data_IF_389735463575
#
_entry.id   IF_389735463575
#
_cell.length_a   1.000
_cell.length_b   1.000
_cell.length_c   1.000
_cell.angle_alpha   90.00
_cell.angle_beta   90.00
_cell.angle_gamma   90.00
#
_symmetry.space_group_name_H-M   'P 1'
#
loop_
_entity.id
_entity.type
_entity.pdbx_description
1 polymer ?
#
# COMPACT_ATOMS: atom_id res chain seq x y z
N UNK A 1 24.80 11.02 3.31
CA UNK A 1 23.52 11.34 2.45
C UNK A 1 22.28 10.63 1.57
N UNK A 2 21.62 10.45 2.72
CA UNK A 2 20.38 9.37 1.70
C UNK A 2 19.65 10.60 0.56
N UNK A 3 19.56 10.04 -0.36
CA UNK A 3 18.70 10.62 -1.80
C UNK A 3 17.67 9.90 -2.12
N UNK A 4 16.27 10.85 -1.57
CA UNK A 4 15.31 10.53 -1.98
C UNK A 4 14.97 10.99 -3.28
N UNK A 5 14.24 10.18 -3.87
CA UNK A 5 13.60 9.82 -5.81
C UNK A 5 12.26 9.70 -5.84
N UNK A 6 11.31 10.31 -6.23
CA UNK A 6 10.35 10.03 -6.89
C UNK A 6 10.57 10.12 -8.70
N UNK A 7 10.41 8.50 -8.85
CA UNK A 7 10.32 8.76 -10.43
C UNK A 7 9.67 7.76 -10.67
N UNK A 8 7.91 8.11 -10.47
CA UNK A 8 6.44 6.93 -10.70
C UNK A 8 7.10 6.14 -12.46
N UNK A 9 7.02 4.72 -12.14
CA UNK A 9 6.88 4.06 -13.11
C UNK A 9 5.28 3.52 -13.34
N UNK A 10 4.39 3.54 -12.69
CA UNK A 10 3.60 2.80 -13.11
C UNK A 10 2.72 4.25 -11.88
N UNK A 11 1.41 4.79 -12.80
CA UNK A 11 0.37 5.83 -12.16
C UNK A 11 -0.95 5.46 -12.25
N UNK A 12 -0.96 4.60 -12.99
CA UNK A 12 -2.34 3.94 -13.38
C UNK A 12 -3.14 2.15 -12.82
N UNK A 13 -2.47 2.16 -12.16
CA UNK A 13 -2.65 0.75 -11.18
C UNK A 13 -4.18 0.52 -10.86
N UNK A 14 -4.68 1.69 -10.17
CA UNK A 14 -6.06 2.11 -9.11
C UNK A 14 -5.71 2.34 -8.13
N UNK A 15 -6.50 3.07 -7.33
CA UNK A 15 -5.97 3.47 -6.02
C UNK A 15 -5.61 2.05 -5.07
N UNK A 16 -5.11 2.03 -3.83
CA UNK A 16 -5.72 1.60 -2.82
C UNK A 16 -6.56 1.63 -2.13
N UNK A 17 -7.32 0.38 -1.36
CA UNK A 17 -9.05 0.23 -1.15
C UNK A 17 -8.48 0.49 0.25
N UNK A 18 -7.62 0.51 1.02
CA UNK A 18 -7.26 0.75 1.81
C UNK A 18 -5.14 1.08 2.66
N UNK A 19 -4.62 1.51 3.50
CA UNK A 19 -3.47 1.06 3.79
C UNK A 19 -3.22 0.43 5.11
N UNK A 20 -3.24 -0.54 5.11
CA UNK A 20 -3.30 -1.44 6.40
C UNK A 20 -2.09 -2.02 6.90
N UNK A 21 -1.62 -2.25 5.98
CA UNK A 21 -0.04 -2.77 6.19
C UNK A 21 0.95 -2.31 5.26
N UNK A 22 2.40 -2.24 5.68
CA UNK A 22 3.82 -2.58 4.98
C UNK A 22 3.90 -3.91 4.77
N UNK A 23 4.19 -3.87 3.85
CA UNK A 23 5.25 -5.26 3.29
C UNK A 23 6.69 -5.73 2.72
N UNK A 24 7.57 -5.57 3.59
CA UNK A 24 8.82 -5.94 3.56
C UNK A 24 9.45 -6.99 2.59
N UNK A 25 9.95 -6.83 1.74
CA UNK A 25 10.75 -7.41 0.94
C UNK A 25 12.45 -7.12 0.41
N UNK A 26 12.81 -8.45 -0.15
CA UNK A 26 14.38 -8.48 -0.67
C UNK A 26 13.98 -8.63 -2.38
N UNK A 27 15.21 -7.67 -3.33
CA UNK A 27 14.48 -7.72 -4.60
C UNK A 27 14.95 -8.83 -4.61
N UNK A 28 15.84 -9.96 -4.30
CA UNK A 28 16.47 -10.89 -5.14
C UNK A 28 17.49 -10.78 -6.31
N UNK A 29 18.00 -9.25 -6.14
CA UNK A 29 18.85 -8.28 -6.89
C UNK A 29 20.10 -8.24 -6.37
N UNK A 30 21.40 -7.65 -7.46
CA UNK A 30 22.50 -7.03 -7.39
C UNK A 30 22.48 -5.04 -7.50
N UNK A 31 21.17 -4.63 -7.97
CA UNK A 31 21.26 -3.90 -8.46
C UNK A 31 21.02 -2.78 -7.55
N UNK A 32 21.69 -1.56 -7.41
CA UNK A 32 21.06 -0.05 -6.22
C UNK A 32 19.50 0.64 -6.59
N UNK A 33 19.38 1.01 -6.20
CA UNK A 33 17.53 1.30 -6.36
C UNK A 33 17.44 2.32 -7.54
N UNK A 34 18.22 3.04 -7.88
CA UNK A 34 18.21 3.95 -8.88
C UNK A 34 18.40 3.16 -10.43
N UNK A 35 18.52 1.85 -10.37
CA UNK A 35 18.93 1.62 -11.70
C UNK A 35 17.20 0.42 -11.79
N UNK A 36 16.24 0.66 -10.62
CA UNK A 36 15.40 -0.04 -10.41
C UNK A 36 14.27 0.58 -11.86
N UNK A 37 14.66 1.79 -11.76
CA UNK A 37 13.42 3.08 -12.37
C UNK A 37 14.04 2.66 -13.99
N UNK A 38 14.74 2.40 -14.57
CA UNK A 38 14.76 1.58 -15.89
C UNK A 38 14.68 0.45 -16.08
N UNK A 39 15.08 -0.05 -15.07
CA UNK A 39 14.66 -1.25 -15.08
C UNK A 39 13.09 -2.06 -15.12
N UNK A 40 12.34 -1.25 -14.62
CA UNK A 40 10.39 -1.11 -14.40
C UNK A 40 10.13 -1.12 -15.47
N UNK A 41 10.53 0.70 -15.96
CA UNK A 41 10.39 1.07 -17.06
C UNK A 41 9.87 0.31 -18.32
N UNK A 42 11.05 -0.97 -18.17
CA UNK A 42 11.17 -1.63 -19.38
C UNK A 42 10.92 -3.08 -19.20
N UNK A 43 10.00 -3.16 -17.99
CA UNK A 43 9.57 -4.95 -17.48
C UNK A 43 8.21 -4.66 -17.49
N UNK A 44 7.09 -5.70 -18.23
CA UNK A 44 6.14 -5.60 -17.46
C UNK A 44 5.72 -6.04 -16.07
N UNK A 45 5.02 -5.19 -15.70
CA UNK A 45 4.74 -4.46 -14.43
C UNK A 45 3.85 -5.55 -13.63
N UNK A 46 3.04 -6.35 -14.52
CA UNK A 46 2.80 -8.11 -13.72
C UNK A 46 2.99 -8.87 -13.41
N UNK A 47 4.89 -8.70 -13.52
CA UNK A 47 5.72 -9.73 -13.26
C UNK A 47 6.32 -8.98 -11.43
N UNK A 48 5.83 -8.01 -10.77
CA UNK A 48 5.91 -7.45 -9.87
C UNK A 48 6.43 -6.22 -10.14
N UNK A 49 5.72 -5.42 -9.05
CA UNK A 49 6.45 -3.88 -8.75
C UNK A 49 6.20 -3.44 -7.36
N UNK A 50 7.36 -2.99 -6.58
CA UNK A 50 6.65 -2.27 -4.90
C UNK A 50 6.57 -1.36 -5.03
N UNK A 51 5.89 -0.54 -4.30
CA UNK A 51 6.61 1.18 -4.38
C UNK A 51 7.62 1.83 -3.88
N UNK A 52 8.41 1.46 -3.23
CA UNK A 52 10.01 1.77 -2.55
C UNK A 52 10.69 0.68 -2.81
N UNK A 53 12.21 1.10 -3.41
CA UNK A 53 13.24 0.72 -3.50
C UNK A 53 14.44 1.43 -3.01
N UNK A 54 14.87 0.37 -1.74
CA UNK A 54 15.88 1.14 -0.73
C UNK A 54 16.72 0.56 -0.97
N UNK A 55 17.99 1.28 -0.46
CA UNK A 55 19.24 0.86 0.28
C UNK A 55 20.25 2.30 1.07
N UNK A 56 20.91 1.96 1.98
CA UNK A 56 22.06 3.11 2.82
C UNK A 56 22.16 4.13 2.49
N UNK A 57 21.79 4.32 0.86
CA UNK A 57 22.32 5.79 0.55
C UNK A 57 21.15 6.71 -0.44
N UNK A 58 20.21 5.59 -0.70
CA UNK A 58 18.94 6.25 -1.68
C UNK A 58 17.67 5.46 -1.47
N UNK A 59 16.82 6.30 -1.54
CA UNK A 59 15.25 5.81 -1.53
C UNK A 59 14.66 6.23 -2.73
N UNK A 60 14.34 5.48 -3.56
CA UNK A 60 13.37 5.57 -4.49
C UNK A 60 11.84 4.90 -4.42
N UNK A 61 10.86 6.08 -4.93
CA UNK A 61 9.40 5.47 -5.10
C UNK A 61 9.18 5.85 -6.75
N UNK A 62 8.80 4.28 -6.97
CA UNK A 62 8.38 3.93 -8.52
C UNK A 62 6.75 3.97 -8.54
N UNK A 63 5.56 3.78 -7.71
CA UNK A 63 4.56 3.80 -7.88
C UNK A 63 3.66 5.01 -6.76
N UNK A 64 3.06 5.59 -7.22
CA UNK A 64 2.66 6.77 -6.25
C UNK A 64 2.11 5.68 -4.63
N UNK A 65 2.10 6.32 -3.24
CA UNK A 65 1.66 5.30 -2.24
C UNK A 65 -0.34 4.89 -2.05
N UNK A 66 -0.48 5.92 -2.77
CA UNK A 66 -2.06 5.46 -2.68
C UNK A 66 -2.48 4.76 -3.72
N UNK A 67 -1.71 4.57 -4.98
CA UNK A 67 -1.61 3.46 -6.03
C UNK A 67 -1.40 1.92 -5.43
N UNK A 68 -2.37 1.10 -6.78
CA UNK A 68 -1.86 -0.14 -5.94
C UNK A 68 -0.75 -0.90 -6.85
N UNK A 69 0.52 -1.11 -5.67
CA UNK A 69 1.52 -2.07 -6.31
C UNK A 69 1.39 -3.69 -6.08
N UNK A 70 2.26 -3.97 -7.58
CA UNK A 70 1.98 -5.51 -7.67
C UNK A 70 2.82 -6.70 -7.21
N UNK A 71 2.90 -6.38 -5.60
CA UNK A 71 3.83 -6.90 -5.26
C UNK A 71 3.85 -8.36 -4.06
N UNK A 72 2.85 -8.36 -3.32
CA UNK A 72 2.56 -9.40 -2.70
C UNK A 72 2.43 -10.75 -3.71
N UNK A 73 1.55 -10.54 -5.01
CA UNK A 73 1.37 -12.12 -5.76
C UNK A 73 0.04 -12.35 -5.42
N UNK A 74 -0.58 -11.64 -4.39
CA UNK A 74 -2.23 -11.80 -3.77
C UNK A 74 -3.25 -10.69 -4.34
N UNK A 75 -3.78 -10.50 -4.53
CA UNK A 75 -4.74 -8.99 -5.16
C UNK A 75 -5.39 -8.40 -3.58
N UNK A 76 -6.23 -9.34 -2.87
CA UNK A 76 -6.32 -8.69 -1.63
C UNK A 76 -5.09 -7.77 -1.06
N UNK A 77 -4.22 -8.28 -0.99
CA UNK A 77 -3.27 -7.52 0.02
C UNK A 77 -2.60 -6.65 -1.16
N UNK A 78 -2.21 -6.83 -2.01
CA UNK A 78 -1.50 -5.49 -2.96
C UNK A 78 -2.84 -4.45 -3.18
N UNK A 79 -4.12 -4.94 -3.06
CA UNK A 79 -5.46 -3.56 -2.50
C UNK A 79 -5.69 -3.15 -0.99
N UNK A 80 -4.31 -3.29 -0.60
CA UNK A 80 -4.25 -3.40 1.09
C UNK A 80 -2.84 -2.50 1.62
N UNK A 81 -1.86 -2.29 0.74
CA UNK A 81 -0.88 -2.55 1.17
C UNK A 81 0.76 -2.13 0.35
N UNK A 82 1.82 -1.25 0.98
CA UNK A 82 2.31 -0.52 0.40
C UNK A 82 3.33 -1.57 0.65
N UNK A 83 4.50 -1.73 -0.13
CA UNK A 83 5.75 -2.63 -0.40
C UNK A 83 6.65 -1.83 -0.38
N UNK A 84 8.00 -2.35 0.13
CA UNK A 84 9.56 -1.89 0.11
C UNK A 84 10.14 -3.66 -0.01
N UNK A 85 11.14 -2.87 -1.16
CA UNK A 85 12.33 -3.71 -1.40
C UNK A 85 13.46 -2.94 -0.75
N UNK A 86 14.40 -3.71 0.10
CA UNK A 86 15.78 -3.93 0.50
C UNK A 86 16.03 -4.23 -0.71
N UNK A 87 17.03 -3.74 -1.45
CA UNK A 87 18.01 -4.12 -2.45
C UNK A 87 19.33 -4.40 -2.41
N UNK A 88 19.68 -4.70 -3.32
CA UNK A 88 21.20 -5.54 -3.06
C UNK A 88 21.44 -6.19 -2.44
N UNK A 89 20.52 -7.59 -2.17
CA UNK A 89 20.19 -8.54 -1.17
C UNK A 89 21.62 -9.71 -1.84
N UNK A 90 21.31 -9.79 -2.94
CA UNK A 90 22.46 -10.96 -3.64
C UNK A 90 24.00 -10.13 -3.61
N UNK A 91 24.44 -8.78 -3.48
CA UNK A 91 25.53 -8.63 -3.69
C UNK A 91 26.17 -7.39 -2.60
N UNK A 92 25.37 -6.86 -1.63
CA UNK A 92 25.70 -6.53 -0.14
C UNK A 92 26.15 -6.96 0.37
N UNK A 93 27.62 -7.16 1.00
CA UNK A 93 28.02 -7.54 2.39
C UNK A 93 26.61 -7.92 3.20
N UNK A 94 26.48 -8.37 4.48
CA UNK A 94 26.04 -8.16 6.02
C UNK A 94 25.94 -7.08 6.42
N UNK A 95 26.71 -6.76 7.08
CA UNK A 95 26.49 -5.38 7.14
C UNK A 95 26.28 -3.99 6.52
N UNK A 96 26.33 -4.38 4.86
CA UNK A 96 25.61 -3.52 3.75
C UNK A 96 24.48 -3.49 3.94
N UNK A 97 23.85 -5.10 3.81
CA UNK A 97 22.66 -5.19 3.57
C UNK A 97 22.07 -4.90 5.04
N UNK A 98 22.17 -5.00 6.47
CA UNK A 98 21.63 -4.46 7.62
C UNK A 98 21.33 -2.81 7.21
N UNK A 99 22.31 -2.12 6.96
CA UNK A 99 22.20 -0.73 6.92
C UNK A 99 20.82 -0.36 5.32
N UNK A 100 21.16 -1.53 4.04
CA UNK A 100 20.05 -1.37 3.65
C UNK A 100 18.48 -1.20 4.10
N UNK A 101 18.44 -2.16 4.69
CA UNK A 101 16.93 -2.97 5.65
C UNK A 101 17.06 -1.67 6.84
N UNK A 102 18.02 -1.32 7.32
CA UNK A 102 17.53 -0.39 8.31
C UNK A 102 17.04 1.28 7.71
N UNK A 103 17.30 1.47 6.39
CA UNK A 103 16.88 2.64 5.89
C UNK A 103 15.54 2.00 5.24
N UNK A 104 15.24 1.05 4.60
CA UNK A 104 14.07 0.27 3.95
C UNK A 104 13.13 0.70 5.33
N UNK A 105 13.26 0.11 6.69
CA UNK A 105 12.59 -0.20 7.76
C UNK A 105 12.38 1.35 8.35
N UNK A 106 13.12 2.00 8.42
CA UNK A 106 13.15 4.15 8.25
C UNK A 106 11.99 4.38 7.52
N UNK A 107 11.98 4.11 6.68
CA UNK A 107 10.82 4.55 5.34
C UNK A 107 9.59 4.04 5.55
N UNK A 108 9.35 3.06 5.78
CA UNK A 108 8.65 2.18 6.19
C UNK A 108 7.55 2.76 7.61
N UNK A 109 8.08 2.81 8.46
CA UNK A 109 8.35 3.19 9.88
C UNK A 109 7.62 4.51 9.77
N UNK A 110 8.06 5.46 9.03
CA UNK A 110 7.92 7.11 8.24
C UNK A 110 6.42 6.93 8.14
N UNK A 111 6.43 6.34 6.89
CA UNK A 111 4.82 5.99 6.16
C UNK A 111 3.94 5.68 7.11
N UNK A 112 4.14 4.89 8.17
CA UNK A 112 2.99 4.22 9.34
C UNK A 112 2.64 5.25 10.20
N UNK A 113 3.92 6.32 10.59
CA UNK A 113 3.95 7.11 11.35
C UNK A 113 2.88 8.35 11.00
N UNK A 114 3.24 8.82 9.63
CA UNK A 114 2.47 9.94 8.68
C UNK A 114 1.03 9.18 8.62
N UNK A 115 0.81 8.31 8.49
CA UNK A 115 -0.68 8.04 8.10
C UNK A 115 -1.03 7.36 9.64
N UNK A 116 -0.97 7.63 10.68
CA UNK A 116 -1.52 7.52 12.23
C UNK A 116 -1.61 6.18 12.74
N UNK A 117 -0.62 5.18 11.84
CA UNK A 117 -0.45 4.07 11.96
C UNK A 117 0.09 3.39 12.91
N UNK A 118 -0.65 2.13 14.02
CA UNK A 118 0.56 1.73 15.29
C UNK A 118 1.78 0.72 14.28
N UNK A 119 2.82 0.79 14.70
CA UNK A 119 3.76 -0.58 13.90
C UNK A 119 3.58 -1.80 15.20
N UNK A 120 2.95 -2.87 14.50
CA UNK A 120 2.84 -3.87 15.22
C UNK A 120 2.66 -4.97 14.48
N UNK A 121 2.22 -6.48 14.50
CA UNK A 121 2.10 -7.45 13.82
C UNK A 121 0.94 -7.16 12.82
N UNK A 122 0.28 -6.54 12.75
CA UNK A 122 -1.09 -6.76 12.06
C UNK A 122 -0.75 -5.33 10.95
N UNK A 123 0.64 -4.81 11.12
CA UNK A 123 1.01 -3.51 10.01
C UNK A 123 2.48 -3.62 10.02
N UNK A 124 2.78 -4.73 10.11
CA UNK A 124 4.68 -5.13 9.80
C UNK A 124 4.18 -6.46 8.95
N UNK A 125 3.85 -6.77 7.98
CA UNK A 125 4.28 -8.08 6.97
C UNK A 125 5.38 -8.25 6.13
N UNK A 126 5.14 -9.67 5.82
CA UNK A 126 6.53 -10.22 4.84
C UNK A 126 6.07 -10.77 4.14
N UNK A 127 6.94 -10.67 2.52
CA UNK A 127 6.05 -11.47 1.48
C UNK A 127 5.19 -13.13 1.56
N UNK A 128 6.54 -13.65 2.20
CA UNK A 128 6.01 -15.04 2.06
C UNK A 128 4.40 -15.78 3.16
N UNK A 129 3.88 -14.20 3.88
CA UNK A 129 3.00 -14.48 4.32
C UNK A 129 1.94 -14.48 3.30
N UNK A 130 1.45 -14.06 2.03
CA UNK A 130 0.72 -14.07 1.10
C UNK A 130 0.91 -15.34 0.33
N UNK A 131 1.87 -15.50 -0.41
CA UNK A 131 2.23 -16.44 -1.33
C UNK A 131 3.46 -17.10 -0.88
N UNK A 132 3.27 -18.75 -1.39
CA UNK A 132 4.65 -19.28 -1.28
C UNK A 132 6.19 -18.93 -1.70
N UNK A 133 6.90 -18.08 -0.77
CA UNK A 133 8.08 -17.53 -1.63
C UNK A 133 9.00 -17.77 -0.76
N UNK A 134 10.20 -17.58 -0.70
CA UNK A 134 11.30 -17.20 0.09
C UNK A 134 11.52 -16.02 0.51
N UNK A 135 10.91 -14.95 0.16
CA UNK A 135 10.67 -13.07 0.18
C UNK A 135 10.94 -13.41 1.75
N UNK A 136 11.03 -12.53 2.55
CA UNK A 136 12.28 -11.97 2.55
C UNK A 136 13.74 -12.79 2.73
N UNK A 137 14.29 -13.64 1.70
CA UNK A 137 15.29 -14.17 2.09
C UNK A 137 16.41 -14.17 2.76
N UNK A 138 16.76 -12.97 2.99
CA UNK A 138 17.85 -12.45 3.35
C UNK A 138 18.00 -11.60 4.28
N UNK A 139 16.32 -11.19 4.52
CA UNK A 139 16.32 -10.99 6.02
C UNK A 139 15.99 -11.98 7.00
N UNK A 140 15.07 -13.37 6.91
CA UNK A 140 15.36 -14.13 7.00
C UNK A 140 16.52 -14.87 7.39
N UNK A 141 17.69 -15.41 6.40
CA UNK A 141 18.96 -15.71 6.72
C UNK A 141 19.51 -14.93 7.86
N UNK A 142 19.30 -13.42 8.10
CA UNK A 142 20.27 -12.66 9.40
C UNK A 142 19.51 -12.52 11.17
N UNK A 143 17.89 -13.01 10.42
CA UNK A 143 17.11 -12.43 11.61
C UNK A 143 16.81 -13.91 12.15
N UNK A 144 17.44 -15.21 11.79
CA UNK A 144 16.96 -16.03 13.19
C UNK A 144 16.00 -17.51 11.91
N UNK A 145 15.34 -16.99 11.01
CA UNK A 145 15.02 -17.76 9.81
C UNK A 145 13.67 -18.08 10.31
N UNK A 146 12.94 -17.72 10.92
CA UNK A 146 11.53 -17.89 11.23
C UNK A 146 10.76 -16.66 10.88
N UNK A 147 9.82 -16.48 10.08
CA UNK A 147 8.73 -15.02 10.56
C UNK A 147 8.20 -14.41 11.58
N UNK A 148 8.45 -14.58 12.46
CA UNK A 148 8.55 -14.46 14.20
C UNK A 148 9.55 -13.49 14.28
N UNK A 149 10.86 -14.26 14.00
CA UNK A 149 12.27 -13.84 14.21
C UNK A 149 12.20 -12.08 13.87
N UNK A 150 11.90 -12.56 12.34
CA UNK A 150 12.24 -11.22 11.62
C UNK A 150 11.02 -10.34 11.37
N UNK A 151 10.38 -10.70 11.90
CA UNK A 151 8.95 -9.42 12.48
C UNK A 151 9.06 -8.90 13.39
N UNK A 152 9.49 -9.62 14.52
CA UNK A 152 9.98 -8.95 15.92
C UNK A 152 11.11 -8.09 16.00
N UNK A 153 12.31 -8.22 14.83
CA UNK A 153 13.09 -7.36 14.69
C UNK A 153 12.61 -6.07 13.81
N UNK A 154 11.54 -6.25 12.86
CA UNK A 154 11.46 -5.41 12.57
C UNK A 154 10.42 -4.40 12.78
N UNK A 155 9.39 -4.99 13.49
CA UNK A 155 8.74 -4.23 14.77
C UNK A 155 9.84 -3.08 15.70
N UNK A 156 10.63 -3.89 16.26
CA UNK A 156 11.79 -3.40 17.26
C UNK A 156 12.15 -2.12 16.01
N UNK A 157 13.07 -2.50 15.19
CA UNK A 157 13.77 -1.34 14.24
C UNK A 157 12.59 0.17 14.03
N UNK A 158 12.01 -0.70 13.18
CA UNK A 158 10.69 0.22 13.16
C UNK A 158 10.05 1.37 14.73
N UNK A 159 9.60 0.71 15.43
CA UNK A 159 9.35 1.66 16.66
C UNK A 159 10.48 2.56 17.26
N UNK A 160 11.91 2.06 17.02
CA UNK A 160 13.13 3.02 16.91
C UNK A 160 13.15 4.25 16.55
N UNK A 161 12.98 3.84 14.72
CA UNK A 161 12.89 4.88 13.98
C UNK A 161 11.56 5.86 14.48
N UNK A 162 10.63 5.26 14.52
CA UNK A 162 9.28 5.91 15.03
C UNK A 162 9.40 6.82 16.32
N UNK A 163 10.28 6.37 17.21
CA UNK A 163 10.33 7.63 17.93
C UNK A 163 11.58 8.50 18.16
N UNK A 164 11.92 8.55 16.90
CA UNK A 164 12.89 9.45 16.50
C UNK A 164 12.34 10.78 15.48
N UNK A 165 11.15 10.47 15.29
CA UNK A 165 9.86 11.57 14.58
C UNK A 165 8.61 11.25 14.13
N UNK A 166 8.27 12.68 13.60
CA UNK A 166 6.60 12.50 13.11
C UNK A 166 6.74 12.37 11.67
N UNK A 167 7.65 11.84 10.78
CA UNK A 167 8.12 12.23 9.66
C UNK A 167 9.33 11.83 9.03
N UNK A 168 9.09 11.28 8.37
CA UNK A 168 10.53 11.00 6.92
C UNK A 168 11.48 11.64 7.70
N UNK A 169 11.51 13.29 7.16
CA UNK A 169 12.59 14.30 7.45
C UNK A 169 13.06 14.19 9.23
N UNK A 170 12.10 14.18 9.95
CA UNK A 170 12.66 13.89 11.88
C UNK A 170 13.43 13.36 11.56
N UNK A 171 13.06 11.74 11.32
CA UNK A 171 13.48 10.53 11.12
C UNK A 171 14.81 10.72 10.65
N UNK A 172 14.77 11.09 9.53
CA UNK A 172 16.00 10.55 8.81
C UNK A 172 17.37 11.53 9.55
N UNK A 173 16.96 12.71 9.83
CA UNK A 173 17.63 13.98 10.75
C UNK A 173 17.78 13.52 12.05
N UNK A 174 17.14 12.73 12.94
CA UNK A 174 17.73 12.52 13.69
C UNK A 174 18.46 11.03 13.66
N UNK A 175 18.29 10.13 12.89
CA UNK A 175 19.02 9.16 12.82
C UNK A 175 20.57 9.28 11.94
N UNK A 176 20.34 10.20 11.18
CA UNK A 176 21.71 10.47 10.78
C UNK A 176 22.16 12.01 10.93
N UNK A 177 22.50 12.64 12.33
CA UNK A 177 23.03 13.86 12.51
C UNK A 177 23.33 14.82 11.89
N UNK A 178 24.64 14.07 11.85
CA UNK A 178 25.80 14.58 10.71
C UNK A 178 25.96 15.27 9.70
N UNK A 179 24.42 14.34 8.34
CA UNK A 179 24.34 14.32 7.28
C UNK A 179 22.97 15.88 7.51
N UNK A 180 23.45 16.63 6.44
CA UNK A 180 22.49 18.08 5.75
C UNK A 180 22.12 17.09 4.71
N UNK A 181 20.45 16.89 4.83
CA UNK A 181 19.20 16.63 4.06
C UNK A 181 19.13 18.01 2.96
N UNK A 182 19.67 17.71 1.55
CA UNK A 182 18.97 18.78 0.89
C UNK A 182 17.80 18.29 0.07
N UNK A 183 17.05 18.61 0.43
CA UNK A 183 15.55 18.13 -0.39
C UNK A 183 15.86 19.15 -1.63
N UNK A 184 15.94 18.38 -2.82
CA UNK A 184 15.66 19.10 -3.71
C UNK A 184 13.65 19.33 -3.85
N UNK A 185 12.98 20.35 -3.07
CA UNK A 185 11.77 20.24 -3.27
C UNK A 185 10.95 19.49 -3.25
N UNK A 186 10.86 18.66 -2.01
CA UNK A 186 9.23 18.03 -2.02
C UNK A 186 8.60 19.11 -1.74
N UNK A 187 7.47 19.37 -2.48
CA UNK A 187 6.15 19.87 -2.57
C UNK A 187 5.85 19.24 -1.75
N UNK A 188 4.88 19.76 -0.51
CA UNK A 188 4.63 19.09 0.74
C UNK A 188 2.75 18.74 0.30
N UNK A 189 3.06 17.55 -0.95
CA UNK A 189 2.02 16.68 -1.26
C UNK A 189 1.90 14.98 -1.27
N UNK A 190 1.50 15.22 -0.33
CA UNK A 190 0.94 13.75 0.76
C UNK A 190 1.61 13.64 1.98
N UNK A 191 0.61 14.32 2.67
CA UNK A 191 -0.04 14.07 3.85
C UNK A 191 -0.68 12.98 2.99
N UNK A 192 -1.74 11.72 3.77
CA UNK A 192 -1.99 11.31 4.23
C UNK A 192 -3.16 12.15 4.89
N UNK A 193 -3.60 13.23 3.93
CA UNK A 193 -4.95 14.67 4.15
C UNK A 193 -5.65 13.40 3.78
N UNK A 194 -6.64 12.85 4.80
CA UNK A 194 -7.57 12.29 4.46
C UNK A 194 -8.57 13.03 3.44
N UNK A 195 -7.94 12.14 2.14
CA UNK A 195 -8.93 12.89 1.19
C UNK A 195 -10.39 12.70 0.96
N UNK A 196 -10.60 11.43 2.13
CA UNK A 196 -11.95 11.28 2.09
C UNK A 196 -12.91 12.24 2.55
N UNK A 197 -11.97 12.89 3.47
CA UNK A 197 -13.01 14.51 4.52
C UNK A 197 -12.74 15.20 3.13
N UNK A 198 -12.29 15.56 2.39
CA UNK A 198 -12.18 16.53 0.69
C UNK A 198 -13.23 15.81 0.09
N UNK A 199 -13.01 14.87 -0.16
CA UNK A 199 -14.07 14.21 -1.12
C UNK A 199 -15.73 14.39 -0.62
N UNK A 200 -15.79 14.17 0.42
CA UNK A 200 -17.08 14.63 1.22
C UNK A 200 -17.28 16.22 0.95
N UNK A 201 -16.62 16.73 1.02
CA UNK A 201 -16.52 18.25 0.75
C UNK A 201 -16.85 18.66 -0.46
N UNK A 202 -16.46 18.10 -1.64
CA UNK A 202 -16.92 18.14 -2.73
C UNK A 202 -18.02 17.47 -3.28
N UNK A 203 -18.15 16.08 -2.44
CA UNK A 203 -20.06 15.91 -2.78
C UNK A 203 -20.73 17.01 -2.32
N UNK A 204 -20.09 17.20 -0.99
CA UNK A 204 -21.22 18.46 -0.41
C UNK A 204 -21.22 19.88 -1.33
N UNK A 205 -20.36 20.20 -2.29
CA UNK A 205 -20.03 21.48 -2.95
C UNK A 205 -19.91 22.31 -2.59
N UNK A 206 -18.85 22.12 -1.51
CA UNK A 206 -18.31 23.02 -0.76
C UNK A 206 -16.55 23.71 -1.57
N UNK A 207 -16.41 23.04 -2.85
CA UNK A 207 -15.31 23.46 -3.60
C UNK A 207 -16.07 23.56 -5.14
N UNK A 208 -17.10 24.07 -5.18
CA UNK A 208 -17.36 25.11 -6.54
C UNK A 208 -17.58 23.89 -7.56
N UNK A 209 -17.73 24.12 -8.82
CA UNK A 209 -17.99 23.09 -9.49
C UNK A 209 -16.87 23.47 -10.98
N UNK A 210 -16.57 22.37 -11.74
CA UNK A 210 -15.81 22.61 -13.02
C UNK A 210 -14.10 23.08 -12.71
N UNK A 211 -14.12 24.21 -13.18
CA UNK A 211 -12.37 24.61 -13.19
C UNK A 211 -12.27 25.50 -12.00
N UNK A 212 -13.40 26.22 -11.63
CA UNK A 212 -13.44 26.66 -10.28
C UNK A 212 -13.09 25.38 -9.46
N UNK A 213 -13.44 24.37 -9.14
CA UNK A 213 -13.13 23.43 -8.31
C UNK A 213 -11.71 23.20 -8.75
N UNK A 214 -11.07 22.79 -9.82
CA UNK A 214 -9.87 22.44 -10.33
C UNK A 214 -9.17 23.62 -9.66
N UNK A 215 -9.04 24.68 -9.79
CA UNK A 215 -8.15 25.62 -8.93
C UNK A 215 -8.60 25.26 -7.67
N UNK A 216 -9.23 25.50 -6.98
CA UNK A 216 -9.66 26.34 -5.67
C UNK A 216 -9.03 24.77 -5.22
N UNK A 217 -9.14 23.61 -5.42
CA UNK A 217 -8.47 22.16 -5.19
C UNK A 217 -6.85 22.35 -4.98
N UNK A 218 -6.66 23.12 -6.37
CA UNK A 218 -4.82 23.33 -6.60
C UNK A 218 -4.46 24.30 -5.26
N UNK A 219 -5.21 25.30 -5.09
CA UNK A 219 -4.22 26.34 -4.54
C UNK A 219 -4.43 25.95 -3.43
N UNK A 220 -5.87 25.55 -2.35
CA UNK A 220 -5.36 24.83 -1.42
C UNK A 220 -4.39 23.52 -1.65
N UNK A 221 -3.57 22.90 -2.20
CA UNK A 221 -2.47 22.47 -2.07
C UNK A 221 -2.85 20.65 -2.50
N UNK A 222 -4.18 20.31 -3.02
CA UNK A 222 -4.35 18.94 -3.03
C UNK A 222 -4.70 18.33 -4.66
N UNK A 223 -4.27 17.31 -4.85
CA UNK A 223 -4.39 17.00 -6.18
C UNK A 223 -5.91 16.85 -7.01
N UNK A 224 -6.26 18.16 -7.69
CA UNK A 224 -7.59 18.39 -8.38
C UNK A 224 -8.12 17.26 -9.02
N UNK A 225 -7.36 16.20 -9.89
CA UNK A 225 -7.83 14.99 -10.48
C UNK A 225 -8.13 13.95 -9.60
N UNK A 226 -7.29 13.43 -8.46
CA UNK A 226 -7.38 12.69 -7.91
C UNK A 226 -8.19 12.53 -7.02
N UNK A 227 -8.74 13.96 -6.51
CA UNK A 227 -9.76 13.85 -5.60
C UNK A 227 -11.23 14.02 -6.86
N UNK A 228 -10.85 14.24 -7.84
CA UNK A 228 -11.96 14.16 -8.80
C UNK A 228 -12.91 12.19 -8.93
N UNK A 229 -11.79 11.81 -9.26
CA UNK A 229 -11.36 10.60 -9.70
C UNK A 229 -12.27 9.64 -8.34
N UNK A 230 -11.52 9.82 -7.10
CA UNK A 230 -12.33 9.61 -5.64
C UNK A 230 -13.79 10.22 -5.67
N UNK A 231 -14.45 10.91 -5.95
CA UNK A 231 -15.83 11.84 -5.83
C UNK A 231 -15.90 10.82 -7.00
N UNK A 232 -15.73 10.71 -8.04
CA UNK A 232 -16.23 10.00 -9.53
C UNK A 232 -16.56 8.18 -8.30
N UNK A 233 -15.67 7.78 -7.88
CA UNK A 233 -15.90 6.37 -7.09
C UNK A 233 -17.02 6.25 -6.05
N UNK A 234 -16.84 7.46 -5.50
CA UNK A 234 -17.61 7.61 -4.03
C UNK A 234 -19.32 7.72 -4.48
N UNK A 235 -19.64 8.78 -5.48
CA UNK A 235 -20.50 8.55 -6.50
C UNK A 235 -21.20 7.31 -7.26
N UNK A 236 -20.11 6.84 -8.11
CA UNK A 236 -20.52 5.09 -8.56
C UNK A 236 -20.88 4.38 -7.18
N UNK A 237 -20.17 4.34 -6.22
CA UNK A 237 -20.42 3.74 -4.81
C UNK A 237 -21.64 3.98 -4.58
N UNK A 238 -22.05 5.12 -4.63
CA UNK A 238 -23.74 5.81 -3.73
C UNK A 238 -24.54 5.52 -4.62
N UNK A 239 -24.40 5.16 -5.93
CA UNK A 239 -25.24 4.46 -7.11
C UNK A 239 -25.08 2.70 -6.83
N UNK A 240 -24.49 2.34 -6.40
CA UNK A 240 -24.20 0.77 -5.98
C UNK A 240 -24.23 0.57 -5.10
N UNK A 241 -26.14 1.00 -4.24
CA UNK A 241 -26.21 0.51 -2.89
C UNK A 241 -25.68 -1.01 -2.34
N UNK A 242 -25.05 -0.84 -1.59
CA UNK A 242 -24.36 -2.42 -0.38
C UNK A 242 -25.19 -3.22 -1.14
N UNK A 243 -24.19 -3.46 -2.79
CA UNK A 243 -24.10 -4.45 -3.37
C UNK A 243 -23.18 -5.39 -2.67
N UNK A 244 -23.13 -6.22 -1.85
CA UNK A 244 -22.50 -7.40 -1.63
C UNK A 244 -22.07 -7.95 -2.95
N UNK A 245 -20.56 -8.58 -3.07
CA UNK A 245 -20.57 -9.42 -4.41
C UNK A 245 -20.93 -11.05 -4.27
N UNK A 246 -21.36 -10.96 -5.59
CA UNK A 246 -21.88 -12.22 -5.62
C UNK A 246 -21.26 -13.44 -4.60
N UNK A 247 -19.70 -13.54 -4.77
CA UNK A 247 -19.34 -14.15 -3.70
C UNK A 247 -19.27 -14.12 -1.61
N UNK A 248 -19.20 -12.90 -1.54
CA UNK A 248 -19.68 -12.45 -0.22
C UNK A 248 -21.04 -13.45 -0.37
N UNK A 249 -21.83 -12.94 -0.98
CA UNK A 249 -23.65 -13.20 -0.98
C UNK A 249 -23.62 -14.85 -0.59
N UNK A 250 -22.95 -15.55 -1.42
CA UNK A 250 -22.48 -17.04 -1.44
C UNK A 250 -22.29 -17.33 -0.15
N UNK A 251 -21.03 -17.60 0.60
CA UNK A 251 -20.85 -17.46 1.19
C UNK A 251 -21.80 -16.94 2.83
N UNK A 252 -22.67 -15.79 2.99
CA UNK A 252 -23.47 -15.82 3.72
C UNK A 252 -24.37 -16.80 3.76
N UNK A 253 -24.94 -17.05 2.78
CA UNK A 253 -26.25 -18.20 2.35
C UNK A 253 -25.14 -19.88 2.62
N UNK A 254 -24.24 -20.07 2.63
CA UNK A 254 -23.91 -21.00 3.19
C UNK A 254 -23.98 -21.12 4.48
N UNK A 255 -23.58 -19.99 5.44
CA UNK A 255 -23.76 -19.41 6.60
C UNK A 255 -25.22 -19.29 6.88
N UNK A 256 -26.53 -19.75 6.66
CA UNK A 256 -27.32 -19.36 6.45
C UNK A 256 -28.24 -18.05 6.66
N UNK A 257 -27.79 -17.11 6.38
CA UNK A 257 -28.04 -15.71 6.86
C UNK A 257 -28.90 -14.89 6.22
N UNK A 258 -29.47 -15.72 4.68
CA UNK A 258 -30.22 -15.80 4.21
C UNK A 258 -31.56 -16.31 4.03
N UNK A 259 -31.42 -17.60 4.97
CA UNK A 259 -32.52 -18.29 5.38
C UNK A 259 -32.54 -19.32 4.01
N UNK A 260 -33.63 -20.26 3.70
CA UNK A 260 -33.52 -21.79 2.99
C UNK A 260 -34.27 -21.72 1.93
N UNK A 261 -34.84 -22.18 0.64
CA UNK A 261 -35.51 -22.70 -0.30
C UNK A 261 -35.57 -21.09 -0.76
N UNK A 262 -37.15 -21.02 -0.86
CA UNK A 262 -38.21 -20.17 -1.80
C UNK A 262 -38.21 -18.70 -0.36
N UNK A 263 -37.44 -18.75 0.62
CA UNK A 263 -37.29 -17.56 1.37
C UNK A 263 -35.90 -17.05 1.37
N UNK A 264 -34.88 -17.66 0.75
CA UNK A 264 -33.71 -17.51 0.57
C UNK A 264 -34.10 -16.52 -0.73
N UNK A 265 -34.64 -16.88 -1.46
CA UNK A 265 -35.04 -16.54 -2.99
C UNK A 265 -35.25 -15.18 -2.66
N UNK A 266 -36.83 -15.06 -2.07
CA UNK A 266 -37.49 -13.74 -2.15
C UNK A 266 -36.87 -12.63 -1.01
N UNK A 267 -35.69 -13.22 -0.64
CA UNK A 267 -34.80 -12.18 0.60
C UNK A 267 -33.63 -11.77 -0.59
N UNK A 268 -33.05 -12.68 -1.16
CA UNK A 268 -31.66 -12.04 -2.18
C UNK A 268 -32.58 -11.17 -3.49
N UNK A 269 -33.78 -11.17 -3.56
CA UNK A 269 -34.45 -10.64 -4.95
C UNK A 269 -35.21 -9.24 -4.52
N UNK A 270 -35.51 -9.44 -3.09
CA UNK A 270 -36.17 -8.03 -2.21
C UNK A 270 -34.87 -7.06 -2.53
N UNK A 271 -33.71 -7.55 -1.72
CA UNK A 271 -32.48 -6.99 -1.70
C UNK A 271 -31.91 -6.53 -2.82
N UNK A 272 -32.50 -7.05 -3.84
CA UNK A 272 -31.78 -6.22 -4.99
C UNK A 272 -30.81 -7.23 -5.75
N UNK A 273 -30.67 -8.49 -5.29
CA UNK A 273 -29.58 -9.62 -6.21
C UNK A 273 -30.06 -10.54 -6.62
N UNK A 274 -29.04 -10.84 -7.72
CA UNK A 274 -29.43 -11.68 -8.52
C UNK A 274 -29.21 -13.11 -7.67
N UNK A 275 -30.29 -13.57 -7.10
CA UNK A 275 -30.30 -15.24 -6.94
C UNK A 275 -30.07 -16.67 -7.58
N UNK A 276 -30.12 -15.93 -8.87
CA UNK A 276 -29.97 -17.56 -9.97
C UNK A 276 -27.88 -17.24 -10.13
N UNK A 277 -27.50 -16.14 -10.05
CA UNK A 277 -25.87 -16.19 -9.82
C UNK A 277 -25.29 -16.77 -8.46
N UNK A 278 -26.08 -16.28 -7.06
CA UNK A 278 -25.45 -16.09 -6.00
C UNK A 278 -25.59 -17.67 -5.74
N UNK A 279 -27.11 -18.61 -6.20
CA UNK A 279 -26.92 -19.90 -5.78
C UNK A 279 -25.87 -20.63 -6.66
N UNK A 280 -25.81 -20.05 -8.36
CA UNK A 280 -24.80 -21.10 -8.63
C UNK A 280 -23.28 -21.04 -7.94
N UNK A 281 -23.19 -20.13 -7.39
CA UNK A 281 -21.58 -19.43 -6.76
C UNK A 281 -20.89 -20.32 -5.45
N UNK A 282 -22.91 -20.68 -4.64
CA UNK A 282 -22.93 -21.41 -3.45
C UNK A 282 -22.60 -22.69 -4.05
N UNK A 283 -23.19 -23.25 -5.30
CA UNK A 283 -22.88 -24.37 -5.65
C UNK A 283 -21.70 -25.03 -5.93
N UNK A 284 -21.28 -23.98 -6.28
CA UNK A 284 -19.42 -24.20 -6.83
C UNK A 284 -18.38 -23.79 -5.86
N UNK A 285 -18.80 -23.38 -5.06
CA UNK A 285 -18.02 -23.35 -3.88
C UNK A 285 -18.25 -24.87 -2.86
N UNK A 286 -19.79 -25.34 -2.98
CA UNK A 286 -20.01 -26.25 -2.16
C UNK A 286 -19.37 -27.64 -2.56
N UNK A 287 -19.06 -27.55 -4.38
CA UNK A 287 -18.81 -29.26 -4.94
C UNK A 287 -19.88 -29.46 -5.48
#
# INVERSE_FOLDING_TARGET
MIKILREFVMENSGFLESFDFVVIHNDAGRMKPKRYISFLRNRDKALGIAHFYCNRDTIVQVVPIENIGYHTGDWWSNCRSVGYEVCESLSASDEEFLQNEDVTLLKAAADLVEAGMPISRETVRLHHEFVPTSCPHRSMELHGGTTESVRSYFIERMQYFASLGNNLIEILHNYFPEEKFHMKTWVRHEVFNDDNEIVQQVIRGEWGVGQERIKELTEAGYNAERIQEKVNLALQGSQINDTKTTDALAYEVIQGDWGNGEERKERLEAAGYDYDAVQQRVNEILG
#
